data_IF_118759441346
#
_entry.id   IF_118759441346
#
_cell.length_a   1.000
_cell.length_b   1.000
_cell.length_c   1.000
_cell.angle_alpha   90.00
_cell.angle_beta   90.00
_cell.angle_gamma   90.00
#
_symmetry.space_group_name_H-M   'P 1'
#
loop_
_entity.id
_entity.type
_entity.pdbx_description
1 polymer ?
#
# COMPACT_ATOMS: atom_id res chain seq x y z
N UNK A 1 -61.47 33.13 7.08
CA UNK A 1 -60.32 33.51 8.17
C UNK A 1 -60.03 32.94 8.86
N UNK A 2 -61.01 32.15 9.59
CA UNK A 2 -61.21 31.48 11.02
C UNK A 2 -61.15 29.99 10.18
N UNK A 3 -61.35 29.38 8.94
CA UNK A 3 -60.86 27.79 8.95
C UNK A 3 -59.47 27.95 8.68
N UNK A 4 -58.38 29.04 7.84
CA UNK A 4 -56.97 29.10 8.24
C UNK A 4 -56.30 28.92 9.38
N UNK A 5 -56.65 29.58 10.33
CA UNK A 5 -55.95 29.88 11.43
C UNK A 5 -56.26 27.95 12.39
N UNK A 6 -57.21 27.68 11.93
CA UNK A 6 -57.48 26.23 12.49
C UNK A 6 -56.70 25.56 11.87
N UNK A 7 -56.79 25.13 10.48
CA UNK A 7 -55.68 24.59 10.28
C UNK A 7 -54.16 24.92 10.24
N UNK A 8 -53.72 25.84 10.76
CA UNK A 8 -52.28 26.01 10.80
C UNK A 8 -52.32 25.31 12.57
N UNK A 9 -53.37 25.58 12.81
CA UNK A 9 -52.95 25.19 14.58
C UNK A 9 -52.90 23.47 14.73
N UNK A 10 -53.88 23.05 13.82
CA UNK A 10 -53.95 21.83 14.08
C UNK A 10 -53.06 20.91 13.06
N UNK A 11 -52.31 22.24 12.58
CA UNK A 11 -50.80 21.18 11.62
C UNK A 11 -49.63 21.10 12.28
N UNK A 12 -49.45 22.31 13.22
CA UNK A 12 -48.23 22.14 13.86
C UNK A 12 -48.08 21.54 14.83
N UNK A 13 -48.66 20.35 15.88
CA UNK A 13 -49.13 19.41 16.71
C UNK A 13 -48.81 18.00 15.85
N UNK A 14 -49.45 18.32 14.72
CA UNK A 14 -49.49 16.76 13.66
C UNK A 14 -47.76 16.98 13.35
N UNK A 15 -47.18 17.81 12.87
CA UNK A 15 -46.03 17.72 12.31
C UNK A 15 -44.79 17.23 13.48
N UNK A 16 -45.32 18.11 15.12
CA UNK A 16 -44.52 17.43 15.76
C UNK A 16 -44.38 16.60 16.13
N UNK A 17 -45.44 15.69 16.87
CA UNK A 17 -45.78 14.40 16.33
C UNK A 17 -45.19 13.36 15.95
N UNK A 18 -45.04 14.08 14.36
CA UNK A 18 -44.73 13.12 13.04
C UNK A 18 -43.02 13.23 13.04
N UNK A 19 -42.44 14.51 13.51
CA UNK A 19 -41.03 14.54 13.82
C UNK A 19 -40.30 13.93 14.86
N UNK A 20 -40.88 13.89 16.13
CA UNK A 20 -40.92 13.09 17.23
C UNK A 20 -41.04 11.38 16.77
N UNK A 21 -42.12 10.56 16.03
CA UNK A 21 -42.01 9.99 16.02
C UNK A 21 -40.54 9.26 14.92
N UNK A 22 -40.46 9.99 13.89
CA UNK A 22 -39.52 9.82 13.08
C UNK A 22 -38.11 9.40 14.37
N UNK A 23 -37.16 10.78 14.94
CA UNK A 23 -36.79 11.15 15.75
C UNK A 23 -36.39 9.72 16.89
N UNK A 24 -37.77 8.93 17.32
CA UNK A 24 -37.41 7.83 17.62
C UNK A 24 -37.55 6.86 17.07
N UNK A 25 -38.28 6.52 15.87
CA UNK A 25 -37.60 5.76 15.07
C UNK A 25 -36.20 5.39 15.13
N UNK A 26 -35.31 6.72 14.25
CA UNK A 26 -34.53 6.55 13.61
C UNK A 26 -33.02 6.33 15.20
N UNK A 27 -33.88 6.63 16.40
CA UNK A 27 -32.96 6.08 17.85
C UNK A 27 -32.94 4.59 17.95
N UNK A 28 -34.19 4.33 17.32
CA UNK A 28 -34.05 2.48 17.18
C UNK A 28 -33.53 1.95 15.73
N UNK A 29 -33.13 2.57 15.02
CA UNK A 29 -32.95 2.07 14.41
C UNK A 29 -30.97 2.16 14.71
N UNK A 30 -30.63 3.46 15.41
CA UNK A 30 -29.16 3.89 15.95
C UNK A 30 -28.84 2.74 16.88
N UNK A 31 -30.05 2.18 17.80
CA UNK A 31 -29.42 1.51 18.79
C UNK A 31 -29.54 -0.45 17.98
N UNK A 32 -30.33 -0.34 17.03
CA UNK A 32 -30.00 -1.85 15.83
C UNK A 32 -28.96 -1.46 15.01
N UNK A 33 -28.15 -1.12 14.86
CA UNK A 33 -26.74 -0.56 14.63
C UNK A 33 -26.43 -1.54 15.80
N UNK A 34 -25.95 -2.59 15.34
CA UNK A 34 -25.00 -3.78 16.44
C UNK A 34 -23.89 -2.81 16.55
N UNK A 35 -23.52 -2.28 17.43
CA UNK A 35 -21.95 -2.33 17.83
C UNK A 35 -21.38 -4.24 17.54
N UNK A 36 -20.75 -3.78 16.23
CA UNK A 36 -20.00 -5.36 15.68
C UNK A 36 -19.77 -5.34 17.01
N UNK A 37 -19.63 -6.58 17.41
CA UNK A 37 -18.69 -6.89 18.76
C UNK A 37 -17.32 -7.14 18.07
N UNK A 38 -16.51 -6.38 18.94
CA UNK A 38 -15.22 -6.81 17.79
C UNK A 38 -15.26 -8.19 17.57
N UNK A 39 -15.37 -8.65 16.01
CA UNK A 39 -14.73 -9.95 16.17
C UNK A 39 -13.38 -10.27 16.53
N UNK A 40 -12.93 -10.61 17.64
CA UNK A 40 -11.43 -11.21 17.91
C UNK A 40 -11.51 -11.79 16.56
N UNK A 41 -10.26 -11.18 15.75
CA UNK A 41 -10.06 -11.55 14.73
C UNK A 41 -9.54 -13.53 15.13
N UNK A 42 -10.27 -14.01 14.04
CA UNK A 42 -9.85 -15.55 14.59
C UNK A 42 -8.76 -15.83 14.08
N UNK A 43 -7.62 -15.92 14.72
CA UNK A 43 -5.99 -16.26 14.70
C UNK A 43 -5.92 -17.54 14.25
N UNK A 44 -6.43 -17.98 12.88
CA UNK A 44 -5.99 -19.11 12.58
C UNK A 44 -4.26 -19.46 12.53
N UNK A 45 -4.06 -20.48 12.71
CA UNK A 45 -2.45 -20.72 12.55
C UNK A 45 -2.30 -20.67 11.69
N UNK A 46 -1.32 -19.73 11.12
CA UNK A 46 -1.00 -19.71 9.67
C UNK A 46 -0.35 -21.17 9.22
N UNK A 47 -1.04 -21.43 7.79
CA UNK A 47 -0.97 -22.70 6.73
C UNK A 47 1.09 -22.84 6.57
N UNK A 48 1.73 -21.74 6.47
CA UNK A 48 3.49 -22.32 6.46
C UNK A 48 3.72 -20.76 6.97
N UNK A 49 4.64 -21.18 8.28
CA UNK A 49 5.87 -20.29 8.16
C UNK A 49 6.67 -19.41 7.58
N UNK A 50 6.70 -18.31 7.70
CA UNK A 50 7.54 -16.89 7.25
C UNK A 50 8.68 -16.69 7.97
N UNK A 51 9.55 -16.87 6.82
CA UNK A 51 10.88 -16.46 8.06
C UNK A 51 10.72 -15.09 8.56
N UNK A 52 11.35 -14.64 9.72
CA UNK A 52 11.53 -13.01 10.17
C UNK A 52 10.09 -12.66 10.80
N UNK A 53 10.08 -11.76 11.12
CA UNK A 53 8.84 -11.01 11.47
C UNK A 53 8.02 -9.83 10.43
N UNK A 54 7.00 -10.01 10.33
CA UNK A 54 5.92 -8.90 9.37
C UNK A 54 4.82 -8.92 10.23
N UNK A 55 4.69 -7.21 10.19
CA UNK A 55 3.64 -6.51 10.37
C UNK A 55 2.34 -6.25 9.44
N UNK A 56 1.48 -6.56 9.55
CA UNK A 56 0.29 -6.77 8.66
C UNK A 56 -1.03 -5.66 9.14
N UNK A 57 -2.36 -5.56 8.44
CA UNK A 57 -3.24 -4.78 9.02
C UNK A 57 -4.49 -5.86 8.95
N UNK A 58 -5.45 -5.75 9.80
CA UNK A 58 -6.81 -6.05 9.35
C UNK A 58 -7.79 -5.51 10.40
N UNK A 59 -8.87 -5.17 10.21
CA UNK A 59 -10.11 -4.22 10.84
C UNK A 59 -9.07 -3.08 11.63
N UNK A 60 -8.34 -2.41 10.45
CA UNK A 60 -7.59 -1.05 11.37
C UNK A 60 -7.06 -1.53 12.64
N UNK A 61 -6.28 -2.62 12.71
CA UNK A 61 -5.71 -3.20 13.78
C UNK A 61 -4.19 -3.63 13.40
N UNK A 62 -3.50 -3.24 13.89
CA UNK A 62 -1.42 -3.53 13.47
C UNK A 62 -1.53 -5.20 14.23
N UNK A 63 -0.97 -6.28 13.34
CA UNK A 63 -0.18 -7.54 14.18
C UNK A 63 0.78 -7.93 13.24
N UNK A 64 1.45 -8.23 14.52
CA UNK A 64 3.35 -8.67 14.17
C UNK A 64 2.59 -10.27 13.89
N UNK A 65 2.99 -10.78 13.11
CA UNK A 65 3.31 -12.31 12.57
C UNK A 65 4.91 -12.54 12.64
N UNK A 66 5.22 -13.58 13.86
CA UNK A 66 6.27 -14.34 13.78
C UNK A 66 6.31 -15.45 14.65
N UNK A 67 6.98 -16.43 13.59
CA UNK A 67 6.85 -17.98 14.09
C UNK A 67 5.71 -18.64 14.05
N UNK A 68 5.17 -17.90 13.29
CA UNK A 68 3.43 -18.41 12.88
C UNK A 68 2.57 -18.03 13.62
N UNK A 69 2.64 -17.21 14.81
CA UNK A 69 2.08 -15.89 15.68
C UNK A 69 1.57 -15.22 15.30
N UNK A 70 0.44 -14.60 15.35
CA UNK A 70 0.13 -13.79 15.33
C UNK A 70 -0.38 -12.79 16.42
N UNK A 71 0.36 -11.52 16.68
CA UNK A 71 -0.07 -11.02 18.33
C UNK A 71 0.25 -9.57 17.97
N UNK A 72 -1.69 -8.60 18.23
CA UNK A 72 -1.87 -7.63 18.00
C UNK A 72 -1.05 -6.64 18.66
N UNK A 73 -0.49 -5.67 18.19
CA UNK A 73 0.32 -4.59 18.29
C UNK A 73 -0.54 -2.86 18.88
N UNK A 74 0.03 -2.20 19.66
CA UNK A 74 -0.72 -0.76 19.81
C UNK A 74 -2.09 -0.58 20.16
N UNK A 75 -2.74 0.88 20.94
CA UNK A 75 -3.44 0.81 21.22
C UNK A 75 -4.92 0.46 20.01
N UNK A 76 -5.98 0.55 20.48
CA UNK A 76 -6.86 0.62 19.41
C UNK A 76 -7.68 1.51 19.00
N UNK A 77 -8.27 1.38 18.00
CA UNK A 77 -7.75 2.86 16.46
C UNK A 77 -8.24 1.90 15.44
N UNK A 78 -8.61 3.01 14.01
CA UNK A 78 -8.46 2.83 12.81
C UNK A 78 -6.60 2.96 12.18
N UNK A 79 -6.00 1.52 12.45
CA UNK A 79 -4.48 1.87 12.20
C UNK A 79 -4.35 1.57 10.71
N UNK A 80 -3.50 1.82 9.70
CA UNK A 80 -3.07 1.54 8.66
C UNK A 80 -1.52 1.85 8.27
N UNK A 81 -1.38 1.29 7.44
CA UNK A 81 0.42 1.37 6.67
C UNK A 81 1.26 1.56 7.33
N UNK A 82 1.43 0.49 7.84
CA UNK A 82 2.96 0.34 8.99
C UNK A 82 3.96 0.59 8.20
N UNK A 83 5.31 1.24 8.53
CA UNK A 83 6.23 1.28 7.73
C UNK A 83 7.68 0.90 9.09
N UNK A 84 8.74 0.29 9.01
CA UNK A 84 9.72 -0.03 9.67
C UNK A 84 10.95 1.44 9.63
N UNK A 85 11.48 1.32 10.78
CA UNK A 85 12.83 2.54 10.37
C UNK A 85 13.69 1.46 9.89
N UNK A 86 15.04 2.34 9.12
CA UNK A 86 15.89 1.03 8.48
C UNK A 86 16.75 0.31 9.79
N UNK A 87 17.07 0.88 11.05
CA UNK A 87 17.63 0.08 12.11
C UNK A 87 16.32 -1.36 12.66
N UNK A 88 15.42 -1.16 12.31
CA UNK A 88 14.36 -2.36 12.25
C UNK A 88 13.61 -1.54 14.49
N UNK A 89 13.84 -0.56 14.34
CA UNK A 89 13.68 -0.62 15.73
C UNK A 89 12.56 0.13 16.33
N UNK A 90 11.78 0.53 15.34
CA UNK A 90 10.43 1.61 15.47
C UNK A 90 9.61 1.69 14.11
N UNK A 91 8.38 1.55 14.32
CA UNK A 91 7.49 1.53 13.48
C UNK A 91 6.79 3.06 13.15
N UNK A 92 6.12 3.54 12.10
CA UNK A 92 5.27 4.73 12.03
C UNK A 92 4.39 4.14 11.10
N UNK A 93 2.97 4.26 11.60
CA UNK A 93 1.72 3.96 11.40
C UNK A 93 0.65 5.32 11.17
N UNK A 94 -0.12 5.22 10.16
CA UNK A 94 -1.22 6.29 10.11
C UNK A 94 -2.52 5.43 11.00
N UNK A 95 -3.21 6.41 11.82
CA UNK A 95 -4.13 6.66 12.28
C UNK A 95 -5.55 7.30 11.79
N UNK A 96 -6.38 6.69 11.21
CA UNK A 96 -7.34 7.46 10.85
C UNK A 96 -8.27 7.82 11.56
N UNK A 97 -8.78 8.99 11.65
CA UNK A 97 -10.11 9.98 12.46
C UNK A 97 -10.89 9.66 11.43
N UNK A 98 -12.03 10.47 12.08
CA UNK A 98 -13.39 10.69 11.13
C UNK A 98 -13.17 11.81 10.04
N UNK A 99 -12.50 12.06 10.18
CA UNK A 99 -12.20 13.08 9.14
C UNK A 99 -10.49 13.75 9.15
N UNK A 100 -10.03 13.15 9.46
CA UNK A 100 -8.36 13.48 9.10
C UNK A 100 -7.75 11.44 9.23
N UNK A 101 -6.39 12.02 8.92
CA UNK A 101 -5.33 11.23 9.85
C UNK A 101 -4.08 11.51 9.91
N UNK A 102 -3.48 11.04 11.10
CA UNK A 102 -1.78 10.90 11.34
C UNK A 102 -1.10 10.06 11.15
N UNK A 103 0.25 10.66 11.16
CA UNK A 103 1.36 9.76 11.61
C UNK A 103 1.83 9.81 13.25
N UNK A 104 2.30 8.61 13.50
CA UNK A 104 2.59 7.69 14.49
C UNK A 104 3.62 7.47 14.75
N UNK A 105 4.52 7.75 15.47
CA UNK A 105 6.04 7.02 15.98
C UNK A 105 6.05 5.88 17.03
N UNK A 106 5.97 4.84 16.68
CA UNK A 106 5.71 3.34 18.02
C UNK A 106 7.11 2.77 18.03
N UNK A 107 7.47 2.50 18.88
CA UNK A 107 7.67 1.18 19.11
C UNK A 107 6.82 -0.40 18.50
N UNK A 108 8.48 -1.39 18.06
CA UNK A 108 7.23 -2.51 17.67
C UNK A 108 6.47 -3.73 18.50
N UNK A 109 6.41 -3.24 19.46
CA UNK A 109 5.45 -3.73 20.74
C UNK A 109 3.78 -2.94 20.62
N UNK A 110 4.31 -1.47 20.02
CA UNK A 110 2.96 -0.67 19.02
C UNK A 110 2.84 0.80 20.21
N UNK A 111 3.74 1.07 21.56
CA UNK A 111 3.62 1.77 22.32
C UNK A 111 3.94 3.32 21.06
N UNK A 112 3.32 4.34 21.61
CA UNK A 112 2.78 5.37 21.11
C UNK A 112 4.45 6.16 21.47
N UNK A 113 5.20 6.56 20.89
CA UNK A 113 6.54 7.34 20.92
C UNK A 113 6.17 8.97 20.51
N UNK A 114 5.37 8.97 19.61
CA UNK A 114 5.33 10.43 19.54
C UNK A 114 4.46 10.44 17.80
N UNK A 115 3.29 11.50 18.27
CA UNK A 115 2.39 11.75 17.33
C UNK A 115 3.50 12.58 16.19
N UNK A 116 3.51 12.12 14.81
CA UNK A 116 4.63 13.05 13.80
C UNK A 116 3.63 14.00 12.97
N UNK A 117 2.49 14.21 13.06
CA UNK A 117 1.40 15.40 12.34
C UNK A 117 0.42 15.75 13.40
N UNK A 118 -0.25 16.47 13.41
CA UNK A 118 -1.65 17.09 13.87
C UNK A 118 -2.54 17.91 12.56
N UNK A 119 -3.11 16.66 12.33
CA UNK A 119 -4.31 16.94 10.92
C UNK A 119 -5.58 17.19 11.20
N UNK A 120 -6.07 16.86 12.41
CA UNK A 120 -7.06 17.36 12.97
C UNK A 120 -7.46 18.98 13.47
N UNK A 121 -8.38 19.22 13.16
CA UNK A 121 -9.04 20.63 13.14
C UNK A 121 -10.04 20.40 13.78
N UNK A 122 -10.92 22.04 14.68
CA UNK A 122 -12.36 22.39 14.79
C UNK A 122 -12.98 22.43 13.18
N UNK A 123 -12.51 23.00 12.62
CA UNK A 123 -12.82 23.43 11.37
C UNK A 123 -12.69 22.08 10.52
N UNK A 124 -13.63 21.43 10.02
CA UNK A 124 -13.44 20.49 8.91
C UNK A 124 -12.57 20.27 7.39
N UNK A 125 -12.82 21.66 7.15
CA UNK A 125 -12.08 22.63 5.69
C UNK A 125 -10.62 22.48 6.36
N UNK A 126 -9.72 22.49 7.43
CA UNK A 126 -8.64 22.65 7.64
C UNK A 126 -8.35 21.16 8.46
N UNK A 127 -8.98 20.28 8.19
CA UNK A 127 -8.58 18.88 8.08
C UNK A 127 -8.06 18.41 7.35
N UNK A 128 -6.62 17.25 7.44
CA UNK A 128 -6.35 16.65 6.48
C UNK A 128 -5.71 15.59 6.86
N UNK A 129 -5.10 14.81 5.41
CA UNK A 129 -5.07 13.22 5.14
C UNK A 129 -3.73 12.78 4.89
N UNK A 130 -3.10 12.18 6.07
CA UNK A 130 -1.59 12.01 5.61
C UNK A 130 -1.42 10.30 5.87
N UNK A 131 -1.08 9.60 4.02
CA UNK A 131 -1.08 8.35 4.49
C UNK A 131 0.37 7.79 3.34
N UNK A 132 0.35 6.48 3.23
CA UNK A 132 1.71 5.86 2.89
C UNK A 132 2.68 6.48 3.66
N UNK A 133 3.11 6.13 4.58
CA UNK A 133 4.55 6.77 5.12
C UNK A 133 5.36 5.36 5.16
N UNK A 134 6.86 6.23 4.75
CA UNK A 134 8.00 5.47 4.50
C UNK A 134 9.13 6.34 5.00
N UNK A 135 10.26 5.61 5.34
CA UNK A 135 11.67 6.13 6.04
C UNK A 135 12.23 6.08 5.28
N UNK A 136 13.16 7.39 4.77
CA UNK A 136 14.22 7.60 3.87
C UNK A 136 15.13 6.20 4.38
N UNK A 137 16.02 6.11 3.52
CA UNK A 137 17.30 5.25 3.49
C UNK A 137 18.23 5.10 4.83
N UNK A 138 18.16 6.52 4.99
CA UNK A 138 19.13 7.17 6.28
C UNK A 138 18.76 7.20 7.45
N UNK A 139 17.09 6.96 7.56
CA UNK A 139 16.43 7.14 8.57
C UNK A 139 16.17 8.44 9.12
N UNK A 140 16.76 9.59 8.45
CA UNK A 140 16.20 10.54 8.53
C UNK A 140 15.35 11.95 8.57
N UNK A 141 14.45 11.05 7.45
CA UNK A 141 12.71 11.57 7.11
C UNK A 141 11.86 10.31 7.06
N UNK A 142 10.42 10.71 7.19
CA UNK A 142 9.55 10.34 7.03
C UNK A 142 8.99 11.12 5.48
N UNK A 143 8.79 10.72 4.44
CA UNK A 143 7.74 10.63 3.38
C UNK A 143 6.69 10.09 3.14
N UNK A 144 5.88 10.71 2.58
CA UNK A 144 4.03 10.14 3.20
C UNK A 144 3.40 10.95 2.40
N UNK A 145 2.01 10.82 1.65
CA UNK A 145 1.20 11.20 0.42
C UNK A 145 0.49 11.97 1.84
N UNK A 146 -0.08 13.50 1.25
CA UNK A 146 -0.64 14.31 2.00
C UNK A 146 -1.56 15.44 0.92
N UNK A 147 -2.71 15.46 1.85
CA UNK A 147 -3.73 16.26 0.48
C UNK A 147 -3.24 17.87 0.83
N UNK A 148 -2.22 18.49 1.42
CA UNK A 148 -1.90 20.23 1.65
C UNK A 148 -1.62 20.55 0.26
N UNK A 149 -1.49 21.81 0.01
CA UNK A 149 -2.62 22.15 0.45
C UNK A 149 -4.15 22.16 -0.04
N UNK A 150 -4.91 21.96 0.50
CA UNK A 150 -6.52 22.00 -0.06
C UNK A 150 -7.08 23.38 -0.97
N UNK A 151 -6.29 23.36 -1.90
CA UNK A 151 -6.83 24.72 -2.66
C UNK A 151 -8.22 24.35 -3.47
N UNK A 152 -8.51 23.27 -4.02
CA UNK A 152 -9.97 22.73 -5.04
C UNK A 152 -9.95 21.37 -4.90
N UNK A 153 -9.09 20.56 -4.07
CA UNK A 153 -9.08 19.09 -4.56
C UNK A 153 -8.69 18.16 -3.01
N UNK A 154 -8.80 16.97 -3.12
CA UNK A 154 -8.60 15.94 -2.82
C UNK A 154 -6.87 15.01 -2.93
N UNK A 155 -6.65 16.07 -3.96
CA UNK A 155 -5.41 15.15 -4.41
C UNK A 155 -4.58 15.12 -3.37
N UNK A 156 -3.75 14.18 -3.56
CA UNK A 156 -2.48 13.46 -2.75
C UNK A 156 -0.92 14.21 -3.36
N UNK A 157 -0.58 14.71 -2.55
CA UNK A 157 1.14 14.80 -3.01
C UNK A 157 2.03 14.37 -2.14
N UNK A 158 3.03 13.75 -2.44
CA UNK A 158 4.32 13.41 -1.36
C UNK A 158 4.86 15.05 -1.14
N UNK A 159 4.93 14.39 0.46
CA UNK A 159 5.86 14.95 1.24
C UNK A 159 6.49 14.68 2.55
N UNK A 160 7.81 15.23 2.55
CA UNK A 160 8.86 14.69 3.48
C UNK A 160 8.81 15.88 4.87
N UNK A 161 9.16 15.23 5.82
CA UNK A 161 9.94 15.76 6.97
C UNK A 161 10.82 15.67 7.57
N UNK A 162 11.44 16.10 8.81
CA UNK A 162 12.19 15.21 9.25
C UNK A 162 11.72 14.09 10.31
N UNK A 163 11.80 12.85 10.92
CA UNK A 163 11.62 12.21 11.66
C UNK A 163 11.29 12.18 12.75
N UNK A 164 12.38 13.47 13.68
CA UNK A 164 12.55 13.66 14.67
C UNK A 164 12.20 15.52 14.84
N UNK A 165 11.69 15.80 13.82
CA UNK A 165 11.27 16.74 13.96
C UNK A 165 9.88 17.56 14.08
N UNK A 166 9.67 18.91 13.50
CA UNK A 166 8.21 19.24 13.77
C UNK A 166 7.19 18.94 12.17
N UNK A 167 6.00 19.18 11.89
CA UNK A 167 5.30 18.81 11.05
C UNK A 167 5.54 20.29 10.12
N UNK A 168 5.46 21.51 10.68
CA UNK A 168 5.87 22.96 10.08
C UNK A 168 7.47 22.41 9.00
N UNK A 169 8.07 22.06 9.50
CA UNK A 169 9.52 21.47 8.53
C UNK A 169 9.24 20.72 7.58
N UNK A 170 7.89 20.59 7.44
CA UNK A 170 7.11 19.71 6.02
C UNK A 170 7.44 20.46 4.60
N UNK A 171 7.67 19.34 3.52
CA UNK A 171 8.40 19.94 2.27
C UNK A 171 7.75 19.01 1.27
N UNK A 172 6.87 19.72 0.52
CA UNK A 172 6.36 19.34 -0.84
C UNK A 172 7.34 18.89 -1.74
N UNK A 173 7.18 17.29 -2.61
CA UNK A 173 8.06 16.94 -3.39
C UNK A 173 7.81 16.81 -4.32
N UNK A 174 6.31 16.65 -4.63
CA UNK A 174 5.74 16.15 -6.09
C UNK A 174 4.45 17.80 -6.55
N UNK A 175 3.93 17.36 -7.51
CA UNK A 175 2.98 18.29 -7.92
C UNK A 175 2.05 17.34 -8.85
N UNK A 176 1.29 16.77 -7.74
CA UNK A 176 0.05 15.96 -9.05
C UNK A 176 -0.87 16.34 -10.25
N UNK A 177 -1.39 15.81 -11.10
CA UNK A 177 -2.83 15.79 -11.58
C UNK A 177 -3.79 16.55 -10.77
N UNK A 178 -4.70 17.55 -11.13
CA UNK A 178 -5.65 17.85 -10.64
C UNK A 178 -6.95 17.22 -10.69
N UNK A 179 -7.76 16.80 -9.37
CA UNK A 179 -8.90 15.85 -9.27
C UNK A 179 -8.39 14.41 -10.05
N UNK A 180 -7.00 13.67 -10.12
CA UNK A 180 -7.45 12.15 -10.17
C UNK A 180 -6.55 11.68 -9.36
N UNK A 181 -6.74 11.93 -7.65
CA UNK A 181 -6.69 11.33 -6.43
C UNK A 181 -4.71 11.33 -6.02
N UNK A 182 -4.15 12.06 -6.79
CA UNK A 182 -3.14 12.23 -6.75
C UNK A 182 -1.54 11.21 -7.04
N UNK A 183 -0.56 11.87 -6.26
CA UNK A 183 0.55 11.12 -6.01
C UNK A 183 0.31 10.28 -4.75
N UNK A 184 0.98 9.06 -4.71
CA UNK A 184 0.17 8.10 -3.68
C UNK A 184 1.70 7.21 -3.62
N UNK A 185 1.79 6.23 -2.47
CA UNK A 185 2.96 5.39 -1.99
C UNK A 185 4.15 5.43 -2.43
N UNK A 186 4.06 6.80 -1.96
CA UNK A 186 6.23 7.13 -2.18
C UNK A 186 7.36 6.13 -1.84
N UNK A 187 8.59 5.85 -2.14
CA UNK A 187 9.48 4.90 -1.96
C UNK A 187 11.02 5.97 -1.96
N UNK A 188 11.31 6.28 -0.93
CA UNK A 188 12.35 7.34 -0.97
C UNK A 188 13.34 6.31 -1.41
N UNK A 189 14.48 7.00 -2.00
CA UNK A 189 15.41 6.05 -2.68
C UNK A 189 16.92 6.64 -2.03
N UNK A 190 18.08 5.84 -1.75
CA UNK A 190 19.45 5.95 -1.79
C UNK A 190 19.70 7.19 -2.22
N UNK A 191 20.27 8.72 -2.00
CA UNK A 191 21.08 9.55 -2.89
C UNK A 191 19.58 10.41 -3.30
N UNK A 192 18.66 10.87 -2.45
CA UNK A 192 17.25 11.55 -2.11
C UNK A 192 16.64 11.92 -3.36
N UNK A 193 16.38 10.70 -3.98
CA UNK A 193 15.36 10.65 -5.56
C UNK A 193 14.25 9.66 -4.67
N UNK A 194 13.38 9.66 -5.36
CA UNK A 194 12.18 9.32 -5.06
C UNK A 194 11.05 8.68 -5.80
N UNK A 195 10.54 7.54 -5.80
CA UNK A 195 9.88 6.66 -6.61
C UNK A 195 8.48 6.88 -6.12
N UNK A 196 7.07 6.96 -6.95
CA UNK A 196 5.73 6.98 -6.41
C UNK A 196 4.62 6.90 -7.41
N UNK A 197 3.40 6.66 -7.14
CA UNK A 197 2.48 6.21 -8.28
C UNK A 197 1.72 7.25 -8.25
N UNK A 198 1.25 8.24 -9.61
CA UNK A 198 0.59 8.96 -9.82
C UNK A 198 -0.37 8.95 -10.91
N UNK A 199 -1.82 9.10 -10.38
CA UNK A 199 -2.54 8.86 -10.65
C UNK A 199 -2.90 9.66 -12.18
N UNK A 200 -3.71 9.72 -13.11
CA UNK A 200 -4.19 10.38 -14.27
C UNK A 200 -5.60 9.82 -14.77
N UNK A 201 -5.96 11.22 -15.48
CA UNK A 201 -7.77 10.66 -15.76
C UNK A 201 -7.75 11.09 -17.51
N UNK A 202 -8.01 9.78 -18.21
CA UNK A 202 -7.90 9.80 -19.17
C UNK A 202 -9.65 10.23 -20.35
N UNK A 203 -9.71 10.82 -21.43
CA UNK A 203 -10.69 11.87 -21.92
C UNK A 203 -12.35 10.54 -21.45
N UNK A 204 -11.87 9.59 -21.20
CA UNK A 204 -13.16 8.65 -21.43
C UNK A 204 -13.62 8.29 -19.61
N UNK A 205 -13.04 9.16 -18.92
CA UNK A 205 -12.92 9.57 -17.43
C UNK A 205 -12.67 8.29 -16.40
N UNK A 206 -11.33 7.32 -17.01
CA UNK A 206 -10.87 6.18 -16.55
C UNK A 206 -9.68 6.91 -15.75
N UNK A 207 -9.38 5.84 -14.47
CA UNK A 207 -8.40 6.76 -13.76
C UNK A 207 -7.24 5.74 -14.05
N UNK A 208 -6.24 5.90 -14.36
CA UNK A 208 -5.11 5.44 -14.89
C UNK A 208 -3.54 5.77 -13.82
N UNK A 209 -3.01 4.29 -13.57
CA UNK A 209 -1.82 4.53 -12.19
C UNK A 209 -0.52 4.35 -13.27
N UNK A 210 0.48 4.91 -13.12
CA UNK A 210 2.21 4.67 -13.17
C UNK A 210 2.72 4.67 -12.24
N UNK A 211 3.72 4.39 -12.30
CA UNK A 211 4.96 4.38 -11.37
C UNK A 211 6.05 5.23 -11.98
N UNK A 212 5.98 6.42 -10.86
CA UNK A 212 7.31 7.54 -11.62
C UNK A 212 8.64 7.56 -10.88
N UNK A 213 9.72 7.65 -11.36
CA UNK A 213 10.64 8.57 -11.36
C UNK A 213 11.23 9.98 -11.01
N UNK A 214 11.35 10.38 -9.68
CA UNK A 214 12.04 11.87 -9.47
C UNK A 214 13.09 11.68 -8.96
N UNK A 215 14.33 12.96 -9.43
CA UNK A 215 15.04 13.54 -9.20
C UNK A 215 15.59 13.90 -7.82
N UNK A 216 14.82 14.57 -7.30
CA UNK A 216 14.52 15.82 -6.55
C UNK A 216 13.71 16.17 -6.08
N UNK A 217 13.18 17.25 -5.16
CA UNK A 217 11.84 17.81 -4.46
C UNK A 217 11.37 18.81 -5.86
N UNK A 218 10.01 18.73 -6.71
CA UNK A 218 9.60 19.45 -7.58
C UNK A 218 10.37 19.30 -8.77
N UNK A 219 11.37 18.16 -8.96
CA UNK A 219 11.89 18.12 -10.39
C UNK A 219 11.11 17.71 -11.38
N UNK A 220 10.77 17.35 -12.76
CA UNK A 220 10.01 16.96 -13.30
C UNK A 220 9.84 15.52 -13.16
N UNK A 221 8.94 14.80 -12.94
CA UNK A 221 9.08 13.62 -12.55
C UNK A 221 8.92 12.43 -14.06
N UNK A 222 9.47 11.69 -14.02
CA UNK A 222 9.63 10.59 -15.34
C UNK A 222 8.70 9.63 -15.08
N UNK A 223 7.73 8.98 -16.22
CA UNK A 223 7.16 7.55 -15.64
C UNK A 223 8.50 6.55 -16.59
N UNK A 224 8.21 5.22 -15.38
CA UNK A 224 8.68 4.04 -15.28
C UNK A 224 7.79 3.09 -16.63
N UNK A 225 6.53 3.10 -16.33
CA UNK A 225 5.35 2.17 -16.53
C UNK A 225 5.13 2.90 -17.78
N UNK A 226 4.31 2.52 -19.14
CA UNK A 226 3.46 3.05 -19.94
C UNK A 226 2.06 2.85 -19.28
N UNK A 227 1.06 4.26 -19.71
CA UNK A 227 -0.09 4.11 -19.05
C UNK A 227 -0.87 3.14 -19.45
N UNK A 228 -0.90 2.28 -20.51
CA UNK A 228 -1.43 1.28 -20.78
C UNK A 228 -1.02 -0.08 -20.03
N UNK A 229 -0.13 0.17 -18.83
CA UNK A 229 -0.04 -0.79 -18.14
C UNK A 229 -0.66 -0.78 -16.89
N UNK A 230 -1.19 0.43 -16.54
CA UNK A 230 -2.13 0.75 -15.55
C UNK A 230 -0.92 -0.07 -13.42
N UNK A 231 0.15 0.80 -14.00
CA UNK A 231 0.99 -0.07 -12.70
C UNK A 231 0.74 0.43 -11.12
N UNK A 232 0.25 0.41 -10.60
CA UNK A 232 0.27 0.55 -8.53
C UNK A 232 1.24 -0.28 -8.15
N UNK A 233 1.16 -0.14 -6.78
CA UNK A 233 1.38 -0.32 -5.19
C UNK A 233 2.92 -1.66 -5.38
N UNK A 234 3.80 -0.41 -6.01
CA UNK A 234 5.40 -0.77 -6.35
C UNK A 234 6.20 -0.89 -4.37
N UNK A 235 7.01 -1.94 -4.88
CA UNK A 235 7.85 -1.85 -3.75
C UNK A 235 8.95 -2.60 -3.86
N UNK A 236 10.27 -2.07 -3.31
CA UNK A 236 11.53 -2.41 -3.88
C UNK A 236 12.25 -3.32 -3.09
N UNK A 237 12.89 -4.25 -3.78
CA UNK A 237 13.94 -5.18 -2.97
C UNK A 237 14.96 -4.30 -2.21
N UNK A 238 14.95 -5.32 -1.09
CA UNK A 238 16.22 -4.78 0.18
C UNK A 238 17.37 -4.27 -0.69
N UNK A 239 18.04 -5.19 -1.54
CA UNK A 239 19.08 -4.47 -2.45
C UNK A 239 18.85 -2.97 -3.59
N UNK A 240 17.85 -2.89 -3.41
CA UNK A 240 17.47 -1.89 -4.05
C UNK A 240 17.35 -2.06 -5.92
N UNK A 241 17.74 -2.94 -6.47
CA UNK A 241 18.20 -3.74 -7.72
C UNK A 241 16.89 -4.27 -8.46
N UNK A 242 15.68 -4.65 -7.79
CA UNK A 242 14.19 -4.97 -8.58
C UNK A 242 13.37 -3.98 -7.64
N UNK A 243 12.21 -3.98 -8.63
CA UNK A 243 10.84 -3.68 -8.02
C UNK A 243 10.08 -4.57 -8.71
N UNK A 244 8.62 -5.26 -7.94
CA UNK A 244 7.99 -5.29 -8.17
C UNK A 244 6.72 -4.59 -8.03
N UNK A 245 5.75 -4.82 -9.06
CA UNK A 245 4.53 -4.20 -9.06
C UNK A 245 3.39 -4.29 -9.14
N UNK A 246 1.89 -3.99 -9.48
CA UNK A 246 0.93 -4.71 -9.81
C UNK A 246 -0.03 -4.00 -10.69
N UNK A 247 -0.10 -4.43 -11.74
CA UNK A 247 -0.66 -3.83 -12.99
C UNK A 247 -1.97 -4.38 -13.49
N UNK A 248 -3.09 -3.95 -14.12
CA UNK A 248 -4.16 -4.32 -14.38
C UNK A 248 -3.78 -4.54 -16.06
N UNK A 249 -2.74 -3.59 -16.67
CA UNK A 249 -2.99 -4.04 -18.40
C UNK A 249 -4.35 -3.65 -19.07
N UNK A 250 -5.15 -2.31 -18.61
CA UNK A 250 -6.54 -2.78 -19.07
C UNK A 250 -7.72 -3.89 -18.62
N UNK A 251 -7.47 -4.71 -17.98
CA UNK A 251 -8.48 -6.02 -17.52
C UNK A 251 -8.79 -5.48 -16.41
N UNK A 252 -9.83 -6.25 -15.78
CA UNK A 252 -10.61 -6.64 -14.33
C UNK A 252 -9.66 -7.17 -13.85
N UNK A 253 -9.15 -8.16 -13.78
CA UNK A 253 -8.04 -8.30 -13.20
C UNK A 253 -6.64 -8.35 -13.56
N UNK A 254 -5.36 -8.32 -12.16
CA UNK A 254 -4.29 -7.58 -12.33
C UNK A 254 -3.34 -8.84 -12.39
N UNK A 255 -1.79 -8.31 -12.54
CA UNK A 255 -0.62 -9.33 -12.54
C UNK A 255 0.26 -8.97 -11.11
N UNK A 256 0.54 -9.74 -10.79
CA UNK A 256 2.50 -9.47 -9.85
C UNK A 256 3.31 -9.38 -10.72
N UNK A 257 4.12 -8.44 -11.58
CA UNK A 257 5.11 -7.99 -11.54
C UNK A 257 6.32 -7.69 -11.11
N UNK A 258 7.57 -8.40 -11.49
CA UNK A 258 8.93 -7.80 -11.45
C UNK A 258 9.87 -7.17 -12.81
N UNK A 259 10.73 -6.35 -12.31
CA UNK A 259 11.79 -5.79 -13.26
C UNK A 259 12.77 -5.85 -12.78
N UNK A 260 13.94 -5.91 -13.26
CA UNK A 260 15.37 -5.06 -12.92
C UNK A 260 14.70 -3.11 -12.53
N UNK A 261 15.61 -3.24 -11.91
CA UNK A 261 16.01 -1.82 -11.30
C UNK A 261 17.29 -0.99 -11.29
N UNK A 262 17.50 0.09 -11.99
CA UNK A 262 18.92 0.31 -11.51
C UNK A 262 19.29 1.82 -11.04
N UNK A 263 17.74 2.40 -10.59
CA UNK A 263 17.84 3.72 -9.68
C UNK A 263 17.31 4.69 -10.46
N UNK A 264 16.88 4.67 -11.38
CA UNK A 264 16.57 5.80 -12.07
C UNK A 264 15.43 5.21 -13.99
N UNK A 265 15.55 3.94 -14.28
CA UNK A 265 14.63 3.08 -14.97
C UNK A 265 14.53 1.48 -14.46
N UNK A 266 13.22 1.05 -15.25
CA UNK A 266 13.23 -0.34 -15.27
C UNK A 266 13.59 -1.37 -16.68
N UNK A 267 14.25 -2.31 -16.43
CA UNK A 267 14.28 -3.01 -17.49
C UNK A 267 13.40 -3.77 -17.87
N UNK A 268 13.21 -5.36 -18.45
CA UNK A 268 12.47 -5.84 -19.02
C UNK A 268 11.84 -6.56 -17.82
N UNK A 269 10.43 -6.02 -17.82
CA UNK A 269 9.43 -7.31 -16.48
C UNK A 269 9.25 -8.30 -17.24
N UNK A 270 8.80 -9.07 -15.87
CA UNK A 270 8.61 -10.20 -15.76
C UNK A 270 7.14 -10.39 -15.24
N UNK A 271 6.31 -10.87 -16.03
CA UNK A 271 5.11 -11.55 -15.06
C UNK A 271 5.63 -12.91 -13.99
N UNK A 272 4.68 -12.73 -13.49
CA UNK A 272 5.18 -13.85 -12.07
C UNK A 272 3.95 -14.33 -11.80
N UNK A 273 2.97 -13.62 -11.63
CA UNK A 273 1.34 -14.49 -11.38
C UNK A 273 0.28 -13.45 -11.94
N UNK A 274 -0.55 -13.61 -13.01
CA UNK A 274 -1.81 -12.71 -13.58
C UNK A 274 -3.34 -13.63 -13.53
N UNK A 275 -4.49 -12.77 -14.13
CA UNK A 275 -5.82 -13.48 -13.87
C UNK A 275 -5.92 -13.22 -12.57
N UNK A 276 -5.50 -12.68 -11.61
CA UNK A 276 -5.74 -12.75 -10.37
C UNK A 276 -6.23 -11.15 -10.34
N UNK A 277 -6.37 -11.35 -8.17
CA UNK A 277 -6.63 -9.75 -7.83
C UNK A 277 -5.68 -9.77 -6.50
N UNK A 278 -4.47 -8.97 -7.13
CA UNK A 278 -3.12 -9.06 -6.22
C UNK A 278 -3.02 -7.55 -5.63
N UNK A 279 -2.87 -7.59 -4.49
CA UNK A 279 -2.27 -6.62 -3.68
C UNK A 279 -1.13 -6.44 -3.05
N UNK A 280 -0.44 -5.11 -2.60
CA UNK A 280 0.83 -4.88 -1.68
C UNK A 280 1.78 -6.07 -1.49
N UNK A 281 2.51 -6.21 -2.58
CA UNK A 281 3.92 -7.04 -2.64
C UNK A 281 4.23 -6.48 -1.92
N UNK A 282 5.92 -7.23 -0.99
CA UNK A 282 6.65 -7.03 -0.20
C UNK A 282 7.49 -8.11 -0.35
N UNK A 283 8.85 -7.57 -0.19
CA UNK A 283 9.89 -8.46 -0.81
C UNK A 283 10.19 -8.86 0.58
N UNK A 284 10.81 -10.10 0.67
CA UNK A 284 10.93 -11.29 1.78
C UNK A 284 12.71 -10.12 1.94
N UNK A 285 13.25 -10.24 3.28
CA UNK A 285 14.41 -9.61 3.77
C UNK A 285 15.78 -9.94 3.02
N UNK A 286 15.69 -11.21 2.32
CA UNK A 286 16.79 -11.57 1.83
C UNK A 286 16.82 -11.42 0.08
N UNK A 287 15.71 -11.10 -0.44
CA UNK A 287 15.48 -10.85 -1.33
C UNK A 287 14.89 -11.31 -2.30
N UNK A 288 14.28 -13.32 -1.56
CA UNK A 288 14.29 -14.43 -2.74
C UNK A 288 13.08 -14.63 -2.64
N UNK A 289 11.82 -13.96 -2.23
CA UNK A 289 10.58 -14.46 -2.20
C UNK A 289 9.99 -12.68 -2.05
N UNK A 290 8.47 -13.24 -2.75
CA UNK A 290 7.46 -11.99 -2.46
C UNK A 290 6.43 -12.63 -1.38
N UNK A 291 6.00 -11.92 -0.19
CA UNK A 291 4.70 -11.58 0.21
C UNK A 291 3.81 -11.03 -0.46
N UNK A 292 2.69 -11.33 -0.51
CA UNK A 292 1.38 -10.34 -1.30
C UNK A 292 0.04 -10.83 -0.41
N UNK A 293 -0.81 -9.82 -0.90
CA UNK A 293 -2.25 -10.17 -0.92
C UNK A 293 -2.76 -11.03 -1.76
N UNK A 294 -4.21 -11.61 -1.38
CA UNK A 294 -4.86 -11.65 -2.57
C UNK A 294 -6.51 -12.79 -2.05
N UNK A 295 -6.87 -12.93 -2.69
CA UNK A 295 -8.42 -13.26 -1.76
C UNK A 295 -8.11 -14.73 -1.89
N UNK A 296 -9.31 -15.47 -0.87
CA UNK A 296 -9.26 -16.96 -1.35
C UNK A 296 -10.22 -17.23 -2.00
N UNK A 297 -10.22 -17.96 -3.28
CA UNK A 297 -11.17 -17.60 -4.17
C UNK A 297 -11.70 -16.60 -5.03
N UNK A 298 -12.53 -16.25 -5.73
CA UNK A 298 -12.70 -14.85 -6.61
C UNK A 298 -13.66 -14.09 -5.57
N UNK A 299 -14.19 -14.12 -4.52
CA UNK A 299 -15.31 -13.49 -3.37
C UNK A 299 -14.49 -13.80 -2.05
N UNK A 300 -13.41 -14.03 -2.05
CA UNK A 300 -13.41 -14.48 -0.58
C UNK A 300 -12.32 -12.62 0.11
N UNK A 301 -11.62 -12.86 1.71
CA UNK A 301 -11.05 -12.09 1.91
C UNK A 301 -9.63 -11.93 1.68
N UNK A 302 -8.94 -11.13 1.66
CA UNK A 302 -7.74 -10.86 1.59
C UNK A 302 -6.90 -11.85 2.68
N UNK A 303 -6.28 -12.86 2.38
CA UNK A 303 -5.44 -13.71 2.64
C UNK A 303 -3.64 -13.08 2.11
N UNK A 304 -2.78 -13.57 3.54
CA UNK A 304 -1.13 -13.35 2.78
C UNK A 304 -0.75 -14.46 2.24
N UNK A 305 -0.53 -14.37 1.06
CA UNK A 305 0.14 -15.50 0.50
C UNK A 305 1.70 -15.07 0.20
N UNK A 306 2.83 -16.25 -0.14
CA UNK A 306 4.31 -16.26 -0.48
C UNK A 306 4.86 -16.72 -1.50
N UNK A 307 5.62 -16.34 -2.52
CA UNK A 307 6.04 -16.63 -3.27
C UNK A 307 7.65 -17.17 -3.34
N UNK A 308 8.06 -18.28 -3.54
CA UNK A 308 8.98 -18.23 -4.01
C UNK A 308 9.74 -17.58 -5.45
N UNK A 309 10.98 -16.80 -5.48
CA UNK A 309 11.11 -16.21 -6.95
C UNK A 309 12.31 -17.23 -7.67
N UNK A 310 12.47 -17.38 -8.29
CA UNK A 310 13.42 -18.26 -9.35
C UNK A 310 14.68 -17.78 -9.25
N UNK A 311 15.42 -18.21 -8.94
CA UNK A 311 17.40 -18.20 -8.58
C UNK A 311 17.28 -17.54 -10.10
N UNK A 312 17.87 -16.56 -10.87
CA UNK A 312 18.25 -16.29 -11.95
C UNK A 312 19.53 -16.93 -12.17
N UNK A 313 19.54 -17.74 -13.43
CA UNK A 313 20.98 -18.64 -13.87
C UNK A 313 22.13 -18.14 -13.69
N UNK A 314 22.97 -18.26 -12.89
CA UNK A 314 23.87 -17.97 -12.55
C UNK A 314 24.54 -17.62 -14.14
N UNK A 315 25.16 -16.53 -14.51
CA UNK A 315 25.75 -16.69 -15.96
C UNK A 315 27.07 -17.82 -15.99
N UNK A 316 27.07 -18.53 -16.69
CA UNK A 316 28.17 -19.08 -17.04
C UNK A 316 29.38 -18.83 -17.29
N UNK A 317 30.72 -18.69 -16.59
CA UNK A 317 31.29 -18.20 -16.88
C UNK A 317 31.96 -18.48 -18.25
N UNK A 318 31.80 -17.78 -19.41
CA UNK A 318 32.49 -18.38 -20.60
C UNK A 318 33.70 -18.33 -20.62
N UNK A 319 34.38 -19.67 -20.43
CA UNK A 319 35.28 -19.82 -20.27
C UNK A 319 36.42 -19.26 -22.15
N UNK A 320 36.45 -18.12 -21.61
CA UNK A 320 37.63 -17.68 -22.74
C UNK A 320 38.33 -18.93 -23.54
N UNK A 321 38.25 -19.82 -24.43
CA UNK A 321 39.07 -20.57 -24.94
C UNK A 321 39.96 -19.66 -26.33
N UNK A 322 41.09 -19.44 -25.99
CA UNK A 322 42.45 -18.76 -26.95
C UNK A 322 42.21 -20.30 -28.31
N UNK A 323 42.50 -19.58 -29.54
CA UNK A 323 42.62 -20.16 -30.65
C UNK A 323 43.22 -21.31 -30.86
N UNK A 324 43.28 -22.44 -30.32
CA UNK A 324 44.29 -23.58 -30.86
C UNK A 324 43.63 -23.92 -31.86
N UNK A 325 44.15 -24.32 -32.89
CA UNK A 325 44.03 -24.60 -34.56
C UNK A 325 43.33 -25.86 -34.59
N UNK A 326 42.67 -26.38 -35.42
CA UNK A 326 42.07 -27.38 -36.22
C UNK A 326 41.85 -28.94 -35.47
N UNK A 327 40.82 -29.45 -35.21
CA UNK A 327 39.80 -30.37 -36.06
C UNK A 327 38.59 -30.25 -35.82
N UNK A 328 37.97 -31.03 -37.55
CA UNK A 328 36.61 -31.03 -37.50
C UNK A 328 36.17 -32.17 -35.89
N UNK A 329 35.16 -31.65 -35.26
CA UNK A 329 34.02 -32.35 -34.54
C UNK A 329 32.77 -31.74 -35.14
N UNK A 330 32.09 -32.96 -34.69
CA UNK A 330 30.32 -32.99 -35.08
C UNK A 330 29.75 -32.52 -34.25
N UNK A 331 29.17 -31.27 -34.65
CA UNK A 331 28.19 -30.34 -33.33
C UNK A 331 27.44 -31.79 -32.84
N UNK A 332 27.43 -31.60 -31.25
CA UNK A 332 26.71 -32.37 -30.46
C UNK A 332 25.49 -31.34 -30.86
N UNK A 333 23.88 -31.79 -30.39
CA UNK A 333 22.75 -30.76 -30.27
C UNK A 333 23.25 -30.09 -28.88
N UNK A 334 23.20 -28.99 -28.85
CA UNK A 334 22.54 -28.79 -28.46
C UNK A 334 21.48 -28.38 -26.75
N UNK A 335 22.05 -28.65 -25.76
CA UNK A 335 20.44 -29.42 -25.39
C UNK A 335 19.75 -27.85 -24.89
N UNK A 336 18.47 -27.73 -25.03
CA UNK A 336 17.28 -26.87 -25.18
C UNK A 336 17.32 -26.73 -23.47
N UNK A 337 17.36 -25.63 -23.17
CA UNK A 337 17.42 -25.45 -21.53
C UNK A 337 15.98 -25.56 -21.17
N UNK A 338 15.70 -26.56 -20.39
CA UNK A 338 14.22 -27.28 -19.64
C UNK A 338 13.41 -25.83 -19.38
N UNK A 339 12.34 -25.48 -19.52
CA UNK A 339 11.82 -24.58 -18.92
C UNK A 339 11.87 -24.76 -17.48
N UNK A 340 12.37 -23.59 -16.56
CA UNK A 340 12.46 -23.56 -15.15
C UNK A 340 10.65 -23.40 -15.04
N UNK A 341 9.88 -24.43 -13.58
CA UNK A 341 8.85 -24.62 -13.76
C UNK A 341 8.65 -23.05 -12.73
N UNK A 342 7.25 -22.56 -13.36
CA UNK A 342 6.68 -21.57 -12.73
C UNK A 342 6.62 -21.53 -11.20
N UNK A 343 7.19 -20.40 -10.55
CA UNK A 343 6.46 -20.48 -9.27
C UNK A 343 5.49 -20.67 -8.61
N UNK A 344 5.04 -21.35 -7.43
CA UNK A 344 3.78 -21.74 -7.07
C UNK A 344 3.46 -21.25 -5.96
N UNK A 345 2.64 -20.50 -5.73
CA UNK A 345 2.44 -19.06 -4.60
C UNK A 345 2.01 -20.76 -3.14
N UNK A 346 2.00 -19.90 -2.02
CA UNK A 346 1.69 -20.50 -0.72
C UNK A 346 1.14 -19.67 -0.38
N UNK A 347 -0.03 -20.08 0.07
CA UNK A 347 -1.57 -19.45 1.04
C UNK A 347 -0.59 -19.67 2.49
N UNK A 348 -0.47 -18.58 3.52
CA UNK A 348 0.21 -17.94 4.86
C UNK A 348 -0.69 -18.44 5.38
N UNK A 349 -2.16 -17.34 5.03
CA UNK A 349 -2.96 -16.90 5.97
C UNK A 349 -4.46 -17.72 5.76
N UNK A 350 -5.54 -18.35 6.58
CA UNK A 350 -6.67 -18.48 6.03
C UNK A 350 -7.87 -18.23 6.73
N UNK A 351 -8.85 -17.11 6.53
CA UNK A 351 -10.02 -16.69 7.73
C UNK A 351 -9.59 -15.62 8.15
N UNK A 352 -8.51 -14.91 7.65
CA UNK A 352 -8.16 -13.77 8.09
C UNK A 352 -8.72 -12.51 6.69
N UNK A 353 -9.14 -11.32 7.04
CA UNK A 353 -9.55 -10.20 6.06
C UNK A 353 -8.35 -8.95 6.52
N UNK A 354 -6.86 -9.15 5.62
CA UNK A 354 -6.48 -8.51 5.33
C UNK A 354 -6.45 -7.50 4.92
N UNK A 355 -6.26 -5.92 5.22
CA UNK A 355 -6.19 -4.88 4.55
C UNK A 355 -5.53 -4.73 3.18
N UNK A 356 -6.18 -4.56 1.69
CA UNK A 356 -5.12 -4.73 0.34
C UNK A 356 -4.39 -3.19 0.30
N UNK A 357 -5.18 -2.47 0.88
CA UNK A 357 -4.16 -0.83 0.75
C UNK A 357 -3.31 -0.83 1.88
N UNK A 358 -3.21 -1.75 2.61
CA UNK A 358 -2.26 -1.56 4.10
C UNK A 358 -0.94 -2.59 3.47
N UNK A 359 0.46 -2.11 3.13
CA UNK A 359 1.22 -2.67 2.40
C UNK A 359 2.02 -3.46 3.65
N UNK A 360 2.14 -4.79 3.67
CA UNK A 360 2.77 -5.74 3.90
C UNK A 360 4.29 -4.97 4.51
N UNK A 361 4.69 -5.06 6.04
CA UNK A 361 6.32 -4.84 6.37
C UNK A 361 7.10 -6.07 6.75
N UNK A 362 7.78 -6.60 6.05
CA UNK A 362 8.75 -7.69 6.13
C UNK A 362 10.20 -7.52 6.69
N UNK A 363 10.69 -7.85 7.84
CA UNK A 363 12.01 -8.04 7.83
C UNK A 363 12.67 -9.33 8.95
#
# INVERSE_FOLDING_TARGET
>A
MILRRIAAILFFPVMLAFGSGVYLYLGTLKSKVVTARPVSPVVTKPKFVLPGTMFVVQEGRIFKLNAGSFTEIGPGGDWSQPTLTPDHTKLVAVLRGGWSSDLYLMDLDGHILKRLTKNDSRYIDYNHWAFYPRISPDGANVVYSFDSPKTHGVDLAVWSMPLNGAQSQARRWTDPYWNTGGDVGPIPLAGGSLLFVRHSIDPSTAVHSRIYYQSRALAIAKPLTAEADDCSQAALSPDGVQIAMVCSHGKQTAALEIAPFNGTTIGPVRVLLEGGLYASPAWSPDGKALAYFAPEGQTGHFQLWWLALPVAPTPSATVSASPSTSASAKASPTATPTPTPAPTPVQVTVGVDLSATSPPVWY
#
